data_IF_420198445829
#
_entry.id   IF_420198445829
#
_cell.length_a   1.000
_cell.length_b   1.000
_cell.length_c   1.000
_cell.angle_alpha   90.00
_cell.angle_beta   90.00
_cell.angle_gamma   90.00
#
_symmetry.space_group_name_H-M   'P 1'
#
loop_
_entity.id
_entity.type
_entity.pdbx_description
1 polymer ?
#
# COMPACT_ATOMS: atom_id res chain seq x y z
N UNK A 1 17.15 -16.90 -8.83
CA UNK A 1 16.63 -17.81 -8.34
C UNK A 1 14.68 -17.22 -7.54
N UNK A 2 13.73 -18.15 -8.49
CA UNK A 2 12.53 -17.27 -7.65
C UNK A 2 12.26 -18.38 -5.94
N UNK A 3 12.22 -17.33 -5.14
CA UNK A 3 11.71 -17.67 -4.07
C UNK A 3 10.29 -18.08 -3.90
N UNK A 4 9.55 -19.19 -4.89
CA UNK A 4 8.33 -19.34 -4.35
C UNK A 4 8.50 -20.34 -3.30
N UNK A 5 7.71 -19.77 -1.54
CA UNK A 5 8.59 -20.86 -0.62
C UNK A 5 6.71 -22.05 -1.34
N UNK A 6 7.46 -23.47 -1.53
CA UNK A 6 6.75 -24.43 -1.74
C UNK A 6 5.97 -25.08 -0.36
N UNK A 7 4.47 -24.76 -0.41
CA UNK A 7 4.21 -25.09 0.78
C UNK A 7 4.82 -26.22 1.78
N UNK A 8 5.56 -26.00 2.67
CA UNK A 8 5.95 -27.41 3.63
C UNK A 8 4.84 -28.03 3.93
N UNK A 9 4.99 -29.56 3.53
CA UNK A 9 4.07 -30.53 3.81
C UNK A 9 4.66 -30.50 5.68
N UNK A 10 3.54 -30.28 6.29
CA UNK A 10 3.50 -29.73 7.96
C UNK A 10 3.52 -31.25 8.21
N UNK A 11 4.84 -31.29 8.59
CA UNK A 11 5.27 -32.41 9.74
C UNK A 11 4.48 -32.45 10.87
N UNK A 12 3.70 -33.48 11.31
CA UNK A 12 3.00 -33.34 12.84
C UNK A 12 3.16 -32.90 13.65
N UNK A 13 4.99 -32.87 13.96
CA UNK A 13 5.70 -32.18 15.13
C UNK A 13 6.13 -31.27 14.88
N UNK A 14 6.16 -30.25 13.77
CA UNK A 14 6.69 -29.15 14.13
C UNK A 14 6.17 -28.24 15.00
N UNK A 15 7.36 -27.50 15.76
CA UNK A 15 6.55 -26.40 16.54
C UNK A 15 7.16 -25.08 15.87
N UNK A 16 6.24 -23.70 15.78
CA UNK A 16 6.36 -22.87 15.32
C UNK A 16 7.82 -22.11 15.26
N UNK A 17 8.42 -22.20 14.67
CA UNK A 17 9.84 -21.25 14.76
C UNK A 17 9.63 -19.99 14.64
N UNK A 18 9.39 -19.04 15.60
CA UNK A 18 9.00 -17.72 14.60
C UNK A 18 11.08 -17.11 13.78
N UNK A 19 11.96 -17.52 14.06
CA UNK A 19 12.71 -17.45 13.46
C UNK A 19 13.31 -17.67 12.00
N UNK A 20 12.35 -17.89 11.32
CA UNK A 20 12.23 -18.72 10.13
C UNK A 20 12.20 -17.62 9.25
N UNK A 21 13.63 -18.10 8.12
CA UNK A 21 13.78 -17.15 6.82
C UNK A 21 12.49 -17.00 6.04
N UNK A 22 11.48 -17.40 6.21
CA UNK A 22 10.08 -17.09 5.26
C UNK A 22 9.97 -15.64 6.00
N UNK A 23 9.51 -15.63 7.62
CA UNK A 23 9.14 -14.38 7.99
C UNK A 23 10.22 -13.36 7.94
N UNK A 24 11.36 -13.23 7.33
CA UNK A 24 11.95 -12.07 7.16
C UNK A 24 11.57 -11.17 5.51
N UNK A 25 11.54 -10.26 5.58
CA UNK A 25 11.65 -8.81 5.02
C UNK A 25 12.58 -8.28 4.23
N UNK A 26 12.47 -7.11 4.25
CA UNK A 26 13.47 -5.88 3.04
C UNK A 26 14.75 -6.55 2.96
N UNK A 27 15.12 -7.14 1.90
CA UNK A 27 16.26 -8.22 1.78
C UNK A 27 16.56 -9.22 2.26
N UNK A 28 15.67 -9.54 3.46
CA UNK A 28 15.63 -11.23 4.23
C UNK A 28 16.63 -10.24 5.62
N UNK A 29 16.99 -8.72 5.70
CA UNK A 29 17.70 -8.25 6.80
C UNK A 29 16.80 -7.86 8.14
N UNK A 30 15.19 -8.04 7.74
CA UNK A 30 14.26 -7.30 8.93
C UNK A 30 13.55 -8.53 8.95
N UNK A 31 12.71 -8.70 10.58
CA UNK A 31 11.36 -9.80 10.62
C UNK A 31 10.81 -8.34 9.85
N UNK A 32 9.77 -9.55 9.76
CA UNK A 32 8.18 -8.71 9.17
C UNK A 32 7.71 -7.91 9.65
N UNK A 33 7.46 -8.46 10.60
CA UNK A 33 6.52 -7.63 11.93
C UNK A 33 7.45 -6.47 11.85
N UNK A 34 8.44 -6.11 11.94
CA UNK A 34 9.50 -4.83 12.37
C UNK A 34 9.29 -4.00 10.90
N UNK A 35 9.46 -4.46 9.88
CA UNK A 35 9.30 -3.83 8.46
C UNK A 35 8.07 -3.34 8.48
N UNK A 36 6.79 -3.84 8.80
CA UNK A 36 5.47 -3.77 8.27
C UNK A 36 5.03 -2.59 9.91
N UNK A 37 5.88 -2.65 10.98
CA UNK A 37 5.39 -1.51 11.79
C UNK A 37 6.25 0.03 11.49
N UNK A 38 7.65 -0.07 10.81
CA UNK A 38 8.52 0.95 10.13
C UNK A 38 7.34 1.35 9.25
N UNK A 39 6.97 0.42 7.84
CA UNK A 39 5.80 0.73 6.91
C UNK A 39 4.61 1.95 7.50
N UNK A 40 4.33 1.51 8.25
CA UNK A 40 2.84 1.85 8.92
C UNK A 40 3.41 3.73 9.59
N UNK A 41 4.43 3.12 10.21
CA UNK A 41 5.19 4.66 11.07
C UNK A 41 5.62 5.71 9.90
N UNK A 42 6.29 5.33 8.84
CA UNK A 42 6.84 5.98 7.72
C UNK A 42 5.27 6.58 7.19
N UNK A 43 4.39 5.81 6.75
CA UNK A 43 3.16 6.38 5.99
C UNK A 43 2.18 7.55 7.18
N UNK A 44 2.26 7.44 8.35
CA UNK A 44 1.77 8.05 9.16
C UNK A 44 2.27 10.04 9.13
N UNK A 45 3.50 9.26 9.43
CA UNK A 45 4.78 10.87 9.22
C UNK A 45 4.19 11.29 7.69
N UNK A 46 4.24 11.18 6.91
CA UNK A 46 4.47 10.97 5.65
C UNK A 46 2.62 11.80 5.39
N UNK A 47 1.88 10.70 5.39
CA UNK A 47 0.27 11.30 5.52
C UNK A 47 -0.33 12.57 6.26
N UNK A 48 0.45 12.52 7.60
CA UNK A 48 0.21 14.15 8.51
C UNK A 48 1.10 14.60 7.96
N UNK A 49 2.09 15.12 7.63
CA UNK A 49 2.60 16.34 6.60
C UNK A 49 2.00 16.16 5.66
N UNK A 50 1.67 15.80 4.62
CA UNK A 50 0.84 16.05 3.71
C UNK A 50 -0.86 16.58 4.01
N UNK A 51 -1.22 16.22 5.14
CA UNK A 51 -2.58 16.52 5.62
C UNK A 51 -2.31 18.25 5.55
N UNK A 52 -1.31 18.75 6.82
CA UNK A 52 -0.86 19.73 7.67
C UNK A 52 -0.58 20.56 6.74
N UNK A 53 -0.02 20.03 5.33
CA UNK A 53 0.33 21.13 4.41
C UNK A 53 -0.75 21.56 3.22
N UNK A 54 -1.98 20.70 3.06
CA UNK A 54 -3.30 20.91 2.47
C UNK A 54 -4.33 21.51 3.54
N UNK A 55 -4.11 21.90 4.62
CA UNK A 55 -4.65 22.05 5.29
C UNK A 55 -4.00 23.85 5.46
N UNK A 56 -2.77 23.83 5.21
CA UNK A 56 -2.43 25.45 5.49
C UNK A 56 -2.98 25.95 4.03
N UNK A 57 -3.51 25.18 2.51
CA UNK A 57 -3.93 25.70 1.29
C UNK A 57 -5.35 25.82 1.17
N UNK A 58 -6.10 26.13 2.19
CA UNK A 58 -7.41 26.26 2.69
C UNK A 58 -7.20 27.46 2.24
N UNK A 59 -6.19 28.57 2.87
CA UNK A 59 -6.19 30.16 2.13
C UNK A 59 -5.76 30.19 0.68
N UNK A 60 -5.30 29.13 -0.25
CA UNK A 60 -4.94 29.69 -1.12
C UNK A 60 -6.07 29.40 -2.42
N UNK A 61 -5.90 29.99 -3.38
CA UNK A 61 -6.86 29.90 -4.67
C UNK A 61 -7.32 28.70 -5.45
N UNK A 62 -6.66 27.72 -4.62
CA UNK A 62 -7.08 25.92 -5.49
C UNK A 62 -8.47 25.98 -5.17
N UNK A 63 -8.84 25.15 -6.13
CA UNK A 63 -10.51 24.62 -6.11
C UNK A 63 -11.04 24.25 -4.88
N UNK A 64 -12.07 24.56 -4.47
CA UNK A 64 -12.09 24.07 -2.84
C UNK A 64 -12.79 22.44 -3.04
N UNK A 65 -13.17 22.13 -4.21
CA UNK A 65 -14.06 20.66 -4.55
C UNK A 65 -12.52 19.45 -4.47
N UNK A 66 -11.75 20.26 -5.01
CA UNK A 66 -9.93 19.65 -4.95
C UNK A 66 -9.28 19.28 -4.22
N UNK A 67 -9.49 20.59 -3.28
CA UNK A 67 -8.35 20.34 -1.64
C UNK A 67 -9.96 19.77 -1.18
N UNK A 68 -10.70 19.81 -1.13
CA UNK A 68 -11.41 18.53 -0.15
C UNK A 68 -11.57 17.78 -0.55
N UNK A 69 -11.16 17.08 -1.58
CA UNK A 69 -11.15 15.81 -1.84
C UNK A 69 -9.60 15.33 -1.46
N UNK A 70 -9.04 16.04 -1.70
CA UNK A 70 -7.59 15.68 -1.10
C UNK A 70 -7.34 15.11 0.45
N UNK A 71 -7.68 16.26 0.42
CA UNK A 71 -7.94 16.27 2.52
C UNK A 71 -8.81 14.80 3.12
N UNK A 72 -9.72 14.93 2.47
CA UNK A 72 -10.93 13.40 2.26
C UNK A 72 -9.49 11.90 2.56
N UNK A 73 -8.72 12.17 0.99
CA UNK A 73 -8.31 11.17 0.84
C UNK A 73 -6.33 10.96 1.97
N UNK A 74 -6.26 11.87 1.99
CA UNK A 74 -5.15 12.40 3.18
C UNK A 74 -5.47 11.71 4.02
N UNK A 75 -7.02 12.07 4.80
CA UNK A 75 -7.68 11.26 5.98
C UNK A 75 -7.28 9.77 6.06
N UNK A 76 -8.24 9.51 5.10
CA UNK A 76 -8.50 7.55 5.02
C UNK A 76 -6.60 7.12 4.87
N UNK A 77 -6.00 7.28 4.07
CA UNK A 77 -4.68 6.87 4.10
C UNK A 77 -3.91 6.72 5.46
N UNK A 78 -4.17 8.27 6.79
CA UNK A 78 -3.92 7.98 7.73
C UNK A 78 -4.80 6.86 8.73
N UNK A 79 -5.87 6.89 8.53
CA UNK A 79 -6.64 6.30 8.94
C UNK A 79 -6.45 4.41 8.80
N UNK A 80 -6.03 4.27 7.58
CA UNK A 80 -5.25 2.96 6.94
C UNK A 80 -3.88 3.05 7.87
N UNK A 81 -3.27 3.90 8.00
CA UNK A 81 -1.91 3.59 8.70
C UNK A 81 -1.68 3.03 9.74
N UNK A 82 -2.77 4.11 10.78
CA UNK A 82 -3.08 3.44 12.22
C UNK A 82 -3.82 2.22 12.59
N UNK A 83 -4.62 2.27 11.45
CA UNK A 83 -5.75 0.54 11.36
C UNK A 83 -4.01 -0.53 11.30
N UNK A 84 -3.11 -0.64 10.31
CA UNK A 84 -2.05 -1.57 10.04
C UNK A 84 -1.48 -1.17 11.55
N UNK A 85 -0.89 -0.50 12.05
CA UNK A 85 -0.20 -0.48 13.20
C UNK A 85 -0.64 -0.94 14.61
N UNK A 86 -2.01 -0.51 14.41
CA UNK A 86 -3.09 -1.16 15.75
C UNK A 86 -3.06 -2.54 15.38
N UNK A 87 -3.03 -2.92 14.16
CA UNK A 87 -3.61 -4.52 14.18
C UNK A 87 -2.31 -5.45 14.11
N UNK A 88 -1.01 -4.54 14.03
CA UNK A 88 0.70 -5.39 14.15
C UNK A 88 0.47 -5.33 15.85
N UNK A 89 0.51 -4.00 16.08
CA UNK A 89 0.03 -4.36 17.89
C UNK A 89 -0.49 -5.22 19.08
N UNK A 90 -1.97 -5.10 18.30
CA UNK A 90 -2.75 -6.21 19.08
C UNK A 90 -2.85 -7.42 18.21
N UNK A 91 -1.03 -7.57 17.31
CA UNK A 91 -2.10 -8.89 16.53
C UNK A 91 -3.16 -9.50 16.43
N UNK A 92 -3.82 -8.87 16.06
CA UNK A 92 -5.10 -8.86 16.04
C UNK A 92 -5.29 -9.11 14.30
N UNK A 93 -5.74 -10.45 13.89
CA UNK A 93 -5.80 -11.35 12.19
C UNK A 93 -7.38 -10.43 11.55
N UNK A 94 -8.30 -9.84 12.43
CA UNK A 94 -9.45 -9.29 11.92
C UNK A 94 -9.03 -7.76 11.44
N UNK A 95 -7.87 -7.10 11.87
CA UNK A 95 -7.27 -5.80 11.43
C UNK A 95 -6.31 -6.25 10.03
N UNK A 96 -5.79 -7.09 10.54
CA UNK A 96 -4.52 -7.14 9.11
C UNK A 96 -5.46 -7.68 8.53
N UNK A 97 -6.60 -8.76 8.44
CA UNK A 97 -7.31 -9.06 7.01
C UNK A 97 -7.93 -8.25 6.32
N UNK A 98 -8.74 -7.34 7.27
CA UNK A 98 -9.40 -6.00 6.46
C UNK A 98 -8.37 -5.00 6.03
N UNK A 99 -7.23 -5.12 6.51
CA UNK A 99 -6.11 -4.06 6.20
C UNK A 99 -5.53 -4.57 4.76
N UNK A 100 -5.08 -5.57 4.60
CA UNK A 100 -4.60 -6.52 3.46
C UNK A 100 -5.35 -6.15 2.41
N UNK A 101 -7.22 -6.95 2.95
CA UNK A 101 -7.77 -6.41 1.58
C UNK A 101 -8.08 -5.27 0.92
N UNK A 102 -8.41 -4.16 1.84
CA UNK A 102 -8.23 -2.89 1.09
C UNK A 102 -7.35 -2.35 0.67
N UNK A 103 -5.77 -2.92 1.11
CA UNK A 103 -4.35 -2.06 0.57
C UNK A 103 -4.62 -3.38 -0.87
N UNK A 104 -4.94 -4.32 -1.15
CA UNK A 104 -5.08 -5.10 -2.34
C UNK A 104 -5.79 -4.76 -3.39
N UNK A 105 -7.32 -3.99 -3.06
CA UNK A 105 -7.81 -3.27 -3.82
C UNK A 105 -7.83 -1.91 -4.14
N UNK A 106 -6.51 -1.45 -3.53
CA UNK A 106 -6.03 0.00 -3.31
C UNK A 106 -4.86 -0.04 -4.99
N UNK A 107 -4.24 -1.19 -4.58
CA UNK A 107 -3.26 -1.49 -5.70
C UNK A 107 -3.76 -1.60 -6.74
N UNK A 108 -4.73 -2.34 -6.73
CA UNK A 108 -5.87 -3.27 -7.73
C UNK A 108 -6.25 -2.06 -8.76
N UNK A 109 -7.07 -0.86 -8.17
CA UNK A 109 -7.21 0.59 -8.60
C UNK A 109 -6.37 1.23 -9.46
N UNK A 110 -5.13 1.58 -8.55
CA UNK A 110 -3.85 2.04 -8.88
C UNK A 110 -3.43 1.78 -9.79
N UNK A 111 -3.50 0.54 -10.62
CA UNK A 111 -3.13 -0.60 -11.66
C UNK A 111 -4.02 -0.29 -12.63
N UNK A 112 -5.12 -0.12 -12.34
CA UNK A 112 -6.36 0.06 -13.60
C UNK A 112 -6.40 1.72 -13.46
N UNK A 113 -5.87 2.67 -13.07
CA UNK A 113 -5.83 4.07 -13.22
C UNK A 113 -4.43 3.78 -14.15
N UNK A 114 -3.29 3.06 -13.50
CA UNK A 114 -2.24 3.42 -14.72
C UNK A 114 -2.38 3.08 -16.15
N UNK A 115 -2.69 1.78 -16.08
CA UNK A 115 -3.25 1.41 -17.50
C UNK A 115 -4.30 2.43 -17.85
N UNK A 116 -5.75 3.18 -17.71
CA UNK A 116 -5.85 3.82 -18.40
C UNK A 116 -5.24 5.36 -18.63
N UNK A 117 -4.57 5.67 -17.53
CA UNK A 117 -3.18 6.69 -18.48
C UNK A 117 -3.05 6.29 -19.53
N UNK A 118 -1.70 5.01 -19.21
CA UNK A 118 -1.38 4.75 -20.33
C UNK A 118 -2.22 4.87 -22.37
N UNK A 119 -3.53 3.94 -21.59
CA UNK A 119 -3.95 4.16 -22.99
C UNK A 119 -4.81 5.19 -23.57
N UNK A 120 -4.49 6.28 -22.95
CA UNK A 120 -4.54 7.43 -23.13
C UNK A 120 -6.47 7.63 -23.20
N UNK A 121 -6.80 7.25 -21.98
CA UNK A 121 -7.84 8.32 -21.34
C UNK A 121 -7.92 9.36 -20.73
N UNK A 122 -7.30 10.24 -21.35
CA UNK A 122 -7.24 11.60 -21.46
C UNK A 122 -7.96 12.02 -21.67
N UNK A 123 -9.55 12.08 -21.32
CA UNK A 123 -10.51 12.38 -22.63
C UNK A 123 -11.04 13.91 -22.93
N UNK A 124 -10.49 14.34 -23.81
CA UNK A 124 -10.85 15.50 -24.29
C UNK A 124 -10.56 16.97 -23.83
N UNK A 125 -9.29 16.99 -23.14
CA UNK A 125 -8.35 18.54 -23.21
C UNK A 125 -7.14 19.44 -23.79
N UNK A 126 -6.76 17.95 -24.61
CA UNK A 126 -5.99 18.29 -25.87
C UNK A 126 -6.84 18.61 -27.04
N UNK A 127 -8.31 18.25 -26.99
CA UNK A 127 -9.22 18.52 -28.24
C UNK A 127 -9.47 20.26 -27.66
N UNK A 128 -8.82 21.17 -27.51
CA UNK A 128 -9.33 22.66 -28.10
C UNK A 128 -8.61 22.66 -29.13
N UNK A 129 -9.32 22.90 -30.75
CA UNK A 129 -9.58 22.54 -32.26
C UNK A 129 -8.98 23.40 -32.57
N UNK A 130 -8.62 24.82 -31.60
CA UNK A 130 -7.73 26.51 -32.56
C UNK A 130 -6.19 26.58 -30.80
N UNK A 131 -5.13 25.91 -31.92
CA UNK A 131 -3.93 26.70 -31.66
C UNK A 131 -2.97 25.91 -32.01
N UNK A 132 -2.13 25.88 -32.96
CA UNK A 132 -0.33 25.69 -33.50
C UNK A 132 -0.26 24.39 -32.58
N UNK A 133 -0.39 23.53 -33.07
CA UNK A 133 0.12 22.30 -33.88
C UNK A 133 1.61 21.93 -33.38
N UNK A 134 2.02 22.35 -32.24
CA UNK A 134 3.23 21.55 -31.40
C UNK A 134 2.64 21.83 -29.64
N UNK A 135 2.36 20.47 -29.29
CA UNK A 135 2.60 20.20 -27.81
C UNK A 135 3.99 21.01 -27.47
N UNK A 136 4.31 21.29 -26.83
CA UNK A 136 5.59 22.10 -26.24
C UNK A 136 6.07 20.96 -25.48
N UNK A 137 7.28 20.79 -25.78
CA UNK A 137 8.39 19.91 -24.96
C UNK A 137 8.49 19.46 -24.30
N UNK A 138 7.73 20.74 -22.94
CA UNK A 138 7.55 21.04 -21.86
C UNK A 138 6.58 19.88 -21.01
N UNK A 139 5.10 20.02 -22.31
CA UNK A 139 4.15 19.13 -21.74
C UNK A 139 4.18 17.83 -22.10
N UNK A 140 5.23 17.30 -23.04
CA UNK A 140 5.33 15.94 -23.36
C UNK A 140 6.26 15.58 -22.10
N UNK A 141 7.12 16.29 -21.61
CA UNK A 141 8.05 15.58 -20.41
C UNK A 141 6.97 15.49 -19.59
N UNK A 142 6.12 16.70 -19.34
CA UNK A 142 5.53 16.13 -17.77
C UNK A 142 4.77 15.19 -18.16
N UNK A 143 3.92 14.77 -19.06
CA UNK A 143 3.38 13.62 -19.16
C UNK A 143 4.40 12.46 -18.87
N UNK A 144 5.40 12.25 -19.47
CA UNK A 144 6.12 11.07 -19.68
C UNK A 144 6.72 11.16 -18.12
N UNK A 145 6.80 12.13 -17.07
CA UNK A 145 7.42 12.01 -16.01
C UNK A 145 5.53 11.74 -14.86
N UNK A 146 4.37 12.25 -15.16
CA UNK A 146 3.59 11.63 -14.68
C UNK A 146 3.32 10.24 -14.45
N UNK A 147 3.69 9.51 -15.52
CA UNK A 147 3.55 8.02 -15.97
C UNK A 147 5.06 7.44 -15.40
N UNK A 148 6.15 8.37 -14.98
CA UNK A 148 6.85 7.49 -14.53
C UNK A 148 6.82 7.40 -12.75
N UNK A 149 5.92 8.83 -12.44
CA UNK A 149 5.60 8.60 -11.31
C UNK A 149 4.74 7.43 -10.64
N UNK A 150 3.49 7.63 -11.74
CA UNK A 150 2.66 6.74 -11.15
C UNK A 150 3.02 5.26 -11.26
N UNK A 151 3.48 5.29 -12.51
CA UNK A 151 4.82 3.67 -12.15
C UNK A 151 5.55 3.38 -10.80
N UNK A 152 6.16 4.34 -10.49
CA UNK A 152 6.85 4.13 -9.31
C UNK A 152 6.16 4.10 -8.15
N UNK A 153 5.07 4.68 -8.10
CA UNK A 153 3.61 4.81 -6.61
C UNK A 153 3.41 2.49 -6.89
N UNK A 154 2.57 2.52 -8.25
CA UNK A 154 1.82 1.14 -8.02
C UNK A 154 3.60 0.43 -7.34
N UNK A 155 4.50 0.34 -7.85
CA UNK A 155 5.85 -0.48 -7.55
C UNK A 155 6.09 -0.44 -6.16
N UNK A 156 5.92 0.81 -5.69
CA UNK A 156 6.35 0.58 -4.15
C UNK A 156 4.88 0.03 -3.32
N UNK A 157 3.71 0.23 -3.53
CA UNK A 157 2.71 -0.10 -3.06
C UNK A 157 2.60 -1.97 -3.26
N UNK A 158 3.25 -2.21 -4.62
CA UNK A 158 3.17 -3.51 -4.59
C UNK A 158 3.94 -4.28 -3.24
N UNK A 159 5.35 -3.48 -3.49
CA UNK A 159 6.78 -4.18 -2.64
C UNK A 159 5.94 -3.87 -1.07
N UNK A 160 5.12 -2.87 -0.88
CA UNK A 160 4.53 -2.68 0.84
C UNK A 160 3.23 -3.40 1.27
N UNK A 161 2.57 -3.67 0.06
CA UNK A 161 1.49 -5.64 0.74
C UNK A 161 2.40 -6.35 0.34
N UNK A 162 3.75 -6.78 -0.04
CA UNK A 162 4.32 -7.55 0.20
C UNK A 162 4.98 -7.92 1.37
N UNK A 163 5.40 -7.07 2.19
CA UNK A 163 5.80 -7.22 3.26
C UNK A 163 4.53 -7.20 4.51
N UNK A 164 3.73 -6.39 4.04
CA UNK A 164 2.47 -7.12 5.32
C UNK A 164 1.85 -7.99 5.23
N UNK A 165 2.02 -8.98 3.69
CA UNK A 165 1.08 -10.16 3.81
C UNK A 165 2.65 -11.20 4.14
N UNK A 166 3.55 -10.75 4.22
CA UNK A 166 4.42 -11.23 5.38
C UNK A 166 4.33 -11.57 6.91
N UNK A 167 4.01 -10.41 6.88
CA UNK A 167 2.95 -10.10 8.43
C UNK A 167 2.08 -10.80 8.86
N UNK A 168 1.38 -11.03 8.55
CA UNK A 168 0.07 -11.49 8.15
C UNK A 168 0.32 -13.20 8.29
N UNK A 169 1.50 -13.36 7.24
CA UNK A 169 1.62 -14.87 7.42
C UNK A 169 2.23 -15.42 8.96
N UNK A 170 2.96 -14.46 9.37
CA UNK A 170 3.57 -15.11 10.53
C UNK A 170 2.64 -15.14 11.73
N UNK A 171 1.54 -14.31 11.87
CA UNK A 171 0.78 -14.02 12.40
C UNK A 171 -0.63 -15.19 12.51
N UNK A 172 -0.93 -15.25 11.14
CA UNK A 172 -1.65 -16.50 11.41
C UNK A 172 -1.28 -18.06 11.31
N UNK A 173 0.30 -17.88 10.96
CA UNK A 173 0.81 -19.42 11.37
C UNK A 173 0.99 -19.34 12.93
N UNK A 174 1.71 -18.54 13.51
CA UNK A 174 1.62 -18.26 14.94
C UNK A 174 0.40 -18.93 15.52
N UNK A 175 -0.74 -18.61 15.39
CA UNK A 175 -2.30 -18.74 15.53
C UNK A 175 -2.49 -20.22 15.61
N UNK A 176 -2.33 -20.41 14.33
CA UNK A 176 -2.61 -22.35 13.89
C UNK A 176 -1.61 -22.87 14.53
N UNK A 177 -0.45 -22.46 15.33
CA UNK A 177 0.37 -23.47 15.97
C UNK A 177 0.16 -23.21 17.62
N UNK A 178 -0.24 -22.36 17.75
CA UNK A 178 -0.75 -21.93 19.18
C UNK A 178 -1.89 -21.64 20.06
N UNK A 179 -2.61 -22.22 19.58
CA UNK A 179 -4.34 -21.37 19.32
C UNK A 179 -5.49 -22.05 19.04
N UNK A 180 -5.31 -22.74 17.57
CA UNK A 180 -6.14 -22.63 16.40
C UNK A 180 -6.98 -23.90 16.88
N UNK A 181 -6.40 -25.15 17.18
CA UNK A 181 -7.46 -25.80 17.97
C UNK A 181 -7.54 -26.11 18.88
N UNK A 182 -7.81 -25.14 19.75
CA UNK A 182 -8.87 -25.00 21.47
C UNK A 182 -10.19 -24.09 21.51
N UNK A 183 -10.80 -23.68 20.09
CA UNK A 183 -11.54 -22.94 20.00
C UNK A 183 -12.53 -23.73 19.21
N UNK A 184 -12.21 -24.71 18.74
CA UNK A 184 -13.17 -25.28 17.64
C UNK A 184 -13.62 -27.14 18.37
N UNK A 185 -13.26 -26.84 20.11
CA UNK A 185 -13.62 -27.64 20.52
C UNK A 185 -14.60 -27.55 21.94
N UNK A 186 -15.13 -26.72 21.50
CA UNK A 186 -16.12 -26.29 23.01
C UNK A 186 -17.57 -25.76 22.38
#
# INVERSE_FOLDING_TARGET
MPCVPKPQQRSPNASFNPAHAQYACCFQQLHSNTGAILIAVFHIILCSGIFTWLVKCIATEKSRIELAAEIFLASLCLIAAIILLLGLKLESRRLLTGYVLAQTLLVGLLFVLFLALIMGIKPGILDDPDQNGYNSLEEELLIVLEIFISLAVVIIEVWFLTIVLKAYSFFTDKYNYTGGDREDNV
#
